data_IF_904551223094
#
_entry.id   IF_904551223094
#
_cell.length_a   1.000
_cell.length_b   1.000
_cell.length_c   1.000
_cell.angle_alpha   90.00
_cell.angle_beta   90.00
_cell.angle_gamma   90.00
#
_symmetry.space_group_name_H-M   'P 1'
#
loop_
_entity.id
_entity.type
_entity.pdbx_description
1 polymer ?
#
# COMPACT_ATOMS: atom_id res chain seq x y z
N UNK A 1 19.80 -14.60 12.76
CA UNK A 1 19.26 -14.53 11.45
C UNK A 1 18.23 -15.44 11.26
N UNK A 2 17.90 -16.33 12.14
CA UNK A 2 16.02 -16.68 11.35
C UNK A 2 15.06 -15.80 11.86
N UNK A 3 15.28 -14.69 13.15
CA UNK A 3 13.87 -13.44 13.53
C UNK A 3 14.26 -12.52 12.55
N UNK A 4 15.38 -12.65 11.89
CA UNK A 4 15.90 -11.11 10.74
C UNK A 4 14.38 -11.72 9.36
N UNK A 5 15.08 -12.57 9.12
CA UNK A 5 14.12 -13.49 8.22
C UNK A 5 12.32 -13.30 8.39
N UNK A 6 12.26 -13.98 9.01
CA UNK A 6 10.66 -13.58 9.97
C UNK A 6 10.26 -12.23 9.55
N UNK A 7 11.13 -11.46 10.30
CA UNK A 7 10.44 -9.66 9.95
C UNK A 7 10.41 -9.31 8.81
N UNK A 8 11.63 -9.92 7.81
CA UNK A 8 11.68 -9.61 6.13
C UNK A 8 9.92 -10.10 5.73
N UNK A 9 9.99 -11.39 6.14
CA UNK A 9 8.70 -11.99 5.67
C UNK A 9 7.67 -11.44 5.78
N UNK A 10 7.73 -11.22 6.87
CA UNK A 10 6.61 -10.61 7.55
C UNK A 10 5.96 -8.99 6.89
N UNK A 11 7.47 -8.29 6.60
CA UNK A 11 7.19 -7.07 5.63
C UNK A 11 6.97 -6.79 4.23
N UNK A 12 7.31 -8.29 3.60
CA UNK A 12 7.01 -8.41 2.11
C UNK A 12 5.59 -9.09 2.43
N UNK A 13 5.18 -9.71 2.85
CA UNK A 13 3.67 -9.89 3.16
C UNK A 13 2.40 -8.52 3.17
N UNK A 14 3.15 -7.76 3.78
CA UNK A 14 2.64 -6.30 4.52
C UNK A 14 2.39 -5.70 3.17
N UNK A 15 3.59 -5.26 2.29
CA UNK A 15 3.71 -4.43 1.14
C UNK A 15 2.46 -5.39 0.29
N UNK A 16 2.58 -6.84 -0.03
CA UNK A 16 1.64 -7.59 -0.82
C UNK A 16 -0.08 -7.06 -0.22
N UNK A 17 -0.23 -7.07 0.88
CA UNK A 17 -1.55 -6.48 1.00
C UNK A 17 -1.71 -5.16 1.02
N UNK A 18 -0.63 -4.35 0.95
CA UNK A 18 -1.29 -3.02 0.72
C UNK A 18 -1.40 -2.63 -0.79
N UNK A 19 -0.55 -3.50 -1.45
CA UNK A 19 -0.52 -2.94 -3.13
C UNK A 19 -2.24 -3.82 -3.08
N UNK A 20 -2.87 -4.59 -3.08
CA UNK A 20 -4.22 -5.48 -2.86
C UNK A 20 -5.12 -4.17 -2.83
N UNK A 21 -4.75 -3.54 -1.49
CA UNK A 21 -6.03 -2.48 -1.18
C UNK A 21 -5.76 -1.22 -1.79
N UNK A 22 -4.86 -0.68 -2.75
CA UNK A 22 -4.84 -0.04 -3.36
C UNK A 22 -5.72 -0.47 -4.73
N UNK A 23 -5.45 -1.45 -5.39
CA UNK A 23 -5.53 -1.84 -6.56
C UNK A 23 -7.13 -1.85 -6.22
N UNK A 24 -7.75 -2.13 -4.65
CA UNK A 24 -9.05 -2.39 -4.65
C UNK A 24 -9.70 -0.83 -4.19
N UNK A 25 -8.95 0.14 -3.94
CA UNK A 25 -9.31 1.63 -3.55
C UNK A 25 -9.75 2.02 -4.89
N UNK A 26 -8.76 1.70 -5.80
CA UNK A 26 -8.58 2.44 -7.46
C UNK A 26 -9.96 1.55 -8.02
N UNK A 27 -10.17 0.46 -7.72
CA UNK A 27 -11.86 -0.21 -8.29
C UNK A 27 -12.95 0.62 -7.74
N UNK A 28 -12.68 0.87 -6.44
CA UNK A 28 -13.99 1.19 -5.79
C UNK A 28 -13.95 2.82 -7.05
N UNK A 29 -13.22 3.96 -6.80
CA UNK A 29 -13.02 5.18 -7.42
C UNK A 29 -13.05 5.30 -8.95
N UNK A 30 -12.69 4.02 -9.62
CA UNK A 30 -13.61 3.32 -11.41
C UNK A 30 -14.69 3.12 -11.61
N UNK A 31 -14.88 2.99 -10.40
CA UNK A 31 -16.37 2.09 -10.37
C UNK A 31 -17.63 3.33 -9.95
N UNK A 32 -16.51 4.36 -9.55
CA UNK A 32 -17.63 5.43 -9.32
C UNK A 32 -18.03 6.37 -10.36
N UNK A 33 -16.53 6.45 -11.11
CA UNK A 33 -16.80 7.26 -12.22
C UNK A 33 -17.53 7.32 -13.57
N UNK A 34 -17.33 5.37 -13.41
CA UNK A 34 -18.60 4.88 -14.44
C UNK A 34 -20.19 5.03 -14.38
N UNK A 35 -20.22 4.87 -13.48
CA UNK A 35 -21.94 5.37 -12.34
C UNK A 35 -22.18 6.79 -13.04
N UNK A 36 -21.54 7.76 -13.07
CA UNK A 36 -21.54 8.56 -13.44
C UNK A 36 -22.41 9.10 -15.07
N UNK A 37 -21.70 8.00 -15.81
CA UNK A 37 -21.97 7.79 -17.36
C UNK A 37 -23.55 7.16 -17.38
N UNK A 38 -24.28 6.47 -16.79
CA UNK A 38 -25.11 5.50 -16.26
C UNK A 38 -26.44 6.30 -15.97
N UNK A 39 -26.19 7.47 -15.55
CA UNK A 39 -27.23 8.05 -14.82
C UNK A 39 -28.56 8.76 -16.12
N UNK A 40 -29.33 8.23 -15.60
CA UNK A 40 -31.01 8.67 -16.93
C UNK A 40 -30.83 10.24 -16.76
N UNK A 41 -30.46 10.51 -18.01
CA UNK A 41 -31.22 12.66 -17.84
C UNK A 41 -32.06 12.83 -17.14
N UNK A 42 -33.00 11.85 -17.01
CA UNK A 42 -34.59 12.44 -16.71
C UNK A 42 -34.65 12.30 -14.93
N UNK A 43 -33.71 11.50 -14.47
CA UNK A 43 -33.20 11.63 -12.75
C UNK A 43 -32.78 13.33 -12.24
N UNK A 44 -33.87 13.48 -11.62
CA UNK A 44 -33.68 14.87 -11.37
C UNK A 44 -33.95 14.70 -9.53
N UNK A 45 -34.04 16.73 -8.94
CA UNK A 45 -34.67 16.25 -7.54
C UNK A 45 -33.65 15.95 -6.67
N UNK A 46 -34.55 16.26 -5.64
CA UNK A 46 -33.80 16.30 -4.04
C UNK A 46 -32.90 15.19 -4.43
N UNK A 47 -33.72 13.77 -4.48
CA UNK A 47 -32.80 12.68 -4.37
C UNK A 47 -31.75 12.26 -5.26
N UNK A 48 -31.72 12.89 -6.55
CA UNK A 48 -30.46 13.21 -7.23
C UNK A 48 -29.45 13.79 -7.06
N UNK A 49 -30.13 15.40 -6.24
CA UNK A 49 -28.96 16.31 -5.46
C UNK A 49 -27.85 15.34 -4.17
N UNK A 50 -28.78 14.43 -3.51
CA UNK A 50 -28.49 13.69 -2.31
C UNK A 50 -27.59 12.47 -2.82
N UNK A 51 -27.64 11.58 -3.76
CA UNK A 51 -27.18 10.94 -4.40
C UNK A 51 -25.85 11.47 -4.62
N UNK A 52 -25.73 12.47 -5.79
CA UNK A 52 -24.49 13.36 -6.27
C UNK A 52 -23.26 13.26 -4.91
N UNK A 53 -23.55 14.23 -4.08
CA UNK A 53 -22.76 14.47 -2.45
C UNK A 53 -22.63 13.47 -1.85
N UNK A 54 -23.27 11.85 -1.46
CA UNK A 54 -22.90 11.15 -1.32
C UNK A 54 -22.23 10.44 -2.18
N UNK A 55 -22.13 10.55 -3.71
CA UNK A 55 -20.91 9.62 -4.31
C UNK A 55 -19.86 10.63 -4.52
N UNK A 56 -19.61 12.06 -4.75
CA UNK A 56 -18.69 12.51 -4.07
C UNK A 56 -17.91 12.67 -2.74
N UNK A 57 -18.71 12.43 -1.76
CA UNK A 57 -18.09 11.66 -0.86
C UNK A 57 -17.33 10.16 -0.50
N UNK A 58 -18.00 9.77 -1.02
CA UNK A 58 -17.21 8.21 -1.24
C UNK A 58 -16.22 8.22 -2.60
N UNK A 59 -16.02 8.58 -3.34
CA UNK A 59 -15.28 9.01 -4.25
C UNK A 59 -14.10 9.96 -3.57
N UNK A 60 -14.10 11.05 -3.08
CA UNK A 60 -13.00 11.33 -1.75
C UNK A 60 -12.40 10.48 -1.37
N UNK A 61 -13.40 9.51 -0.36
CA UNK A 61 -13.17 8.78 0.54
C UNK A 61 -11.95 7.40 0.40
N UNK A 62 -12.20 6.94 -0.85
CA UNK A 62 -11.71 5.90 -1.89
C UNK A 62 -10.37 6.75 -2.17
N UNK A 63 -10.30 7.40 -2.58
CA UNK A 63 -8.82 8.40 -3.07
C UNK A 63 -7.68 8.83 -1.94
N UNK A 64 -8.76 8.97 -0.50
CA UNK A 64 -7.95 8.96 0.64
C UNK A 64 -7.36 7.76 1.38
N UNK A 65 -8.24 6.80 1.16
CA UNK A 65 -7.77 5.66 1.12
C UNK A 65 -6.55 5.05 0.36
N UNK A 66 -6.54 5.26 -0.51
CA UNK A 66 -5.42 5.07 -1.95
C UNK A 66 -3.90 5.91 -1.41
N UNK A 67 -3.91 7.60 -0.72
CA UNK A 67 -3.23 7.93 -0.54
C UNK A 67 -2.75 7.58 0.81
N UNK A 68 -3.15 7.14 1.85
CA UNK A 68 -2.60 6.82 3.20
C UNK A 68 -2.19 5.20 2.63
N UNK A 69 -2.79 4.49 1.81
CA UNK A 69 -2.23 3.13 1.99
C UNK A 69 -1.02 3.03 1.10
N UNK A 70 -0.66 3.33 0.20
CA UNK A 70 0.22 4.16 -0.66
C UNK A 70 1.65 4.80 0.16
N UNK A 71 1.20 5.44 1.20
CA UNK A 71 2.21 6.69 2.46
C UNK A 71 2.55 5.15 3.37
N UNK A 72 1.68 4.13 3.75
CA UNK A 72 2.31 3.30 4.35
C UNK A 72 3.16 2.00 3.66
N UNK A 73 2.83 1.69 2.69
CA UNK A 73 3.36 0.77 1.61
C UNK A 73 4.94 1.56 1.39
N UNK A 74 5.29 2.71 1.08
CA UNK A 74 6.12 3.69 0.95
C UNK A 74 7.35 3.50 2.33
N UNK A 75 6.75 3.63 3.14
CA UNK A 75 7.38 3.48 4.48
C UNK A 75 7.42 1.40 4.51
N UNK A 76 6.58 0.99 4.50
CA UNK A 76 6.75 -0.52 5.19
C UNK A 76 8.47 -1.01 3.83
N UNK A 77 7.92 -0.72 2.67
CA UNK A 77 9.53 -0.87 1.62
C UNK A 77 10.57 -0.28 2.25
N UNK A 78 10.51 1.38 2.53
CA UNK A 78 11.68 1.52 3.44
C UNK A 78 12.58 0.74 4.67
N UNK A 79 11.26 0.15 5.13
CA UNK A 79 11.75 -0.41 6.47
C UNK A 79 12.45 -1.96 5.89
N UNK A 80 11.89 -2.80 4.85
CA UNK A 80 12.29 -3.52 4.30
C UNK A 80 14.05 -3.27 4.00
N UNK A 81 13.74 -2.38 3.13
CA UNK A 81 14.91 -2.22 2.63
C UNK A 81 16.22 -1.84 4.25
N UNK A 82 15.60 -1.26 4.66
CA UNK A 82 17.28 -1.17 6.29
C UNK A 82 16.88 -2.41 6.76
N UNK A 83 16.26 -3.32 6.61
CA UNK A 83 16.27 -4.50 7.13
C UNK A 83 17.59 -5.51 6.45
N UNK A 84 17.27 -5.31 5.05
CA UNK A 84 18.07 -6.23 4.10
C UNK A 84 19.56 -5.72 4.09
N UNK A 85 19.78 -4.37 4.01
CA UNK A 85 21.30 -3.67 3.90
C UNK A 85 21.80 -4.29 5.59
N UNK A 86 21.11 -3.92 6.59
CA UNK A 86 21.73 -4.16 7.86
C UNK A 86 22.35 -5.65 7.92
N UNK A 87 21.62 -6.72 7.18
CA UNK A 87 21.53 -8.41 7.13
C UNK A 87 23.04 -8.28 6.34
N UNK A 88 23.05 -7.87 5.41
CA UNK A 88 23.99 -7.38 4.48
C UNK A 88 25.39 -6.73 5.16
N UNK A 89 25.25 -5.88 5.72
CA UNK A 89 26.34 -5.40 6.27
C UNK A 89 26.89 -6.15 7.62
N UNK A 90 26.31 -6.65 8.41
CA UNK A 90 26.40 -7.72 9.43
C UNK A 90 27.24 -9.04 8.83
N UNK A 91 26.62 -9.78 7.82
CA UNK A 91 27.36 -10.70 7.20
C UNK A 91 28.67 -10.26 6.38
N UNK A 92 28.60 -9.43 5.84
CA UNK A 92 30.49 -8.80 5.10
C UNK A 92 31.13 -8.83 6.48
N UNK A 93 30.60 -8.08 7.72
CA UNK A 93 31.48 -7.11 9.04
C UNK A 93 32.46 -9.28 9.71
N UNK A 94 30.87 -9.85 9.70
CA UNK A 94 31.38 -11.54 10.14
C UNK A 94 32.09 -12.09 9.27
N UNK A 95 31.93 -12.16 8.24
CA UNK A 95 33.29 -12.93 7.19
C UNK A 95 34.52 -11.95 7.74
N UNK A 96 34.09 -11.05 7.41
CA UNK A 96 35.82 -10.70 7.54
C UNK A 96 36.68 -10.81 9.14
N UNK A 97 35.55 -10.65 10.10
CA UNK A 97 36.28 -11.52 11.52
C UNK A 97 36.17 -12.71 11.28
N UNK A 98 35.93 -13.34 11.07
CA UNK A 98 36.31 -15.01 10.56
C UNK A 98 37.22 -14.68 10.05
N UNK A 99 37.79 -14.45 8.90
CA UNK A 99 39.30 -14.53 7.88
C UNK A 99 39.82 -14.11 8.43
N UNK A 100 40.22 -12.94 9.54
CA UNK A 100 41.31 -12.23 10.28
C UNK A 100 41.37 -13.16 11.50
N UNK A 101 40.84 -14.01 12.07
CA UNK A 101 40.94 -14.80 12.87
C UNK A 101 40.83 -16.13 12.27
N UNK A 102 41.28 -16.43 11.47
CA UNK A 102 41.69 -17.59 10.53
C UNK A 102 43.04 -17.45 10.04
N UNK A 103 43.52 -16.42 9.92
CA UNK A 103 44.80 -16.31 9.61
C UNK A 103 45.62 -15.35 10.79
#
# INVERSE_FOLDING_TARGET
MSEQAADVAALQSMNESLTSMIEYADALRAGASAFAYMLPAEWQGPAFSRFLVAFETWAAGAQSLTEETAQLQAHAAAVLSAYEQGIETLDSQWSTYRSQMSA
#
